data_IF_931492899358
#
_entry.id   IF_931492899358
#
_cell.length_a   1.000
_cell.length_b   1.000
_cell.length_c   1.000
_cell.angle_alpha   90.00
_cell.angle_beta   90.00
_cell.angle_gamma   90.00
#
_symmetry.space_group_name_H-M   'P 1'
#
loop_
_entity.id
_entity.type
_entity.pdbx_description
1 polymer ?
#
# COMPACT_ATOMS: atom_id res chain seq x y z
N UNK A 1 22.44 32.23 34.29
CA UNK A 1 22.36 32.63 35.56
C UNK A 1 22.24 30.92 36.62
N UNK A 2 23.13 30.53 37.40
CA UNK A 2 23.30 29.35 38.26
C UNK A 2 21.85 28.64 38.14
N UNK A 3 21.21 27.22 38.73
CA UNK A 3 20.70 26.51 39.26
C UNK A 3 21.32 25.30 39.93
N UNK A 4 21.39 25.28 41.17
CA UNK A 4 22.53 24.27 41.60
C UNK A 4 21.41 22.86 41.48
N UNK A 5 22.20 21.49 41.50
CA UNK A 5 22.41 20.57 41.55
C UNK A 5 22.60 20.56 42.98
N UNK A 6 21.66 19.36 43.73
CA UNK A 6 21.86 18.77 45.08
C UNK A 6 21.76 16.93 44.38
N UNK A 7 22.83 16.58 44.62
CA UNK A 7 22.70 14.81 44.60
C UNK A 7 22.59 14.11 45.60
N UNK A 8 21.42 13.25 45.59
CA UNK A 8 20.98 12.23 46.10
C UNK A 8 21.47 10.91 45.98
N UNK A 9 22.32 10.57 46.35
CA UNK A 9 23.25 8.71 45.96
C UNK A 9 22.53 8.08 46.57
N UNK A 10 21.57 7.05 45.68
CA UNK A 10 20.92 5.83 46.01
C UNK A 10 21.30 4.76 45.14
N UNK A 11 21.27 3.18 45.25
CA UNK A 11 21.66 2.07 44.19
C UNK A 11 20.85 1.75 43.29
N UNK A 12 21.14 1.89 42.15
CA UNK A 12 20.43 1.89 41.01
C UNK A 12 19.63 0.24 41.81
N UNK A 13 17.95 0.76 41.16
CA UNK A 13 17.20 -0.54 40.91
C UNK A 13 17.45 -1.42 39.42
N UNK A 14 17.23 -2.91 39.85
CA UNK A 14 17.74 -3.62 38.76
C UNK A 14 16.63 -3.22 37.11
N UNK A 15 17.59 -3.32 36.43
CA UNK A 15 17.09 -3.60 35.15
C UNK A 15 16.23 -4.52 34.37
N UNK A 16 14.84 -4.22 34.05
CA UNK A 16 13.95 -5.04 33.94
C UNK A 16 14.08 -4.91 31.98
N UNK A 17 14.37 -6.22 31.29
CA UNK A 17 14.68 -6.27 29.69
C UNK A 17 12.90 -6.52 29.54
N UNK A 18 12.89 -5.87 28.14
CA UNK A 18 11.98 -5.36 27.49
C UNK A 18 11.04 -6.75 26.47
N UNK A 19 11.44 -8.05 27.73
CA UNK A 19 10.40 -9.04 27.36
C UNK A 19 9.15 -10.10 28.12
N UNK A 20 8.97 -8.99 29.23
CA UNK A 20 8.57 -9.54 30.57
C UNK A 20 6.80 -8.56 30.67
N UNK A 21 6.58 -7.50 30.07
CA UNK A 21 5.30 -6.48 30.19
C UNK A 21 4.23 -7.10 29.81
N UNK A 22 3.93 -8.15 28.70
CA UNK A 22 3.15 -8.65 27.33
C UNK A 22 2.06 -9.80 28.25
N UNK A 23 1.87 -10.57 29.51
CA UNK A 23 1.68 -11.61 29.49
C UNK A 23 1.15 -10.83 31.30
N UNK A 24 -0.31 -10.53 31.19
CA UNK A 24 -1.00 -10.08 31.77
C UNK A 24 -2.13 -9.51 31.63
N UNK A 25 -3.13 -9.30 30.52
CA UNK A 25 -4.54 -9.70 31.08
C UNK A 25 -5.01 -10.80 29.85
N UNK A 26 -5.17 -11.43 29.44
CA UNK A 26 -6.55 -12.73 28.92
C UNK A 26 -7.46 -12.86 29.78
N UNK A 27 -9.10 -12.77 29.08
CA UNK A 27 -10.16 -13.25 29.66
C UNK A 27 -11.00 -12.38 30.70
N UNK A 28 -11.99 -11.28 30.37
CA UNK A 28 -13.49 -12.15 31.38
C UNK A 28 -14.21 -11.01 30.31
N UNK A 29 -15.60 -11.72 30.27
CA UNK A 29 -16.55 -11.22 29.24
C UNK A 29 -17.67 -10.73 29.78
N UNK A 30 -18.52 -10.03 29.36
CA UNK A 30 -19.86 -9.16 29.80
C UNK A 30 -20.16 -8.02 30.84
N UNK A 31 -20.97 -7.06 30.38
CA UNK A 31 -21.85 -6.14 30.92
C UNK A 31 -22.03 -4.76 30.44
N UNK A 32 -23.23 -5.01 30.10
CA UNK A 32 -24.01 -3.43 29.50
C UNK A 32 -24.43 -3.29 30.89
N UNK A 33 -24.09 -1.74 31.03
CA UNK A 33 -24.84 -0.85 31.82
C UNK A 33 -24.89 0.25 31.11
N UNK A 34 -26.51 0.84 31.03
CA UNK A 34 -26.29 2.60 30.63
C UNK A 34 -26.62 3.86 31.77
N UNK A 35 -26.08 4.99 32.02
CA UNK A 35 -26.56 5.51 32.81
C UNK A 35 -26.00 7.28 32.46
N UNK A 36 -26.41 8.36 32.60
CA UNK A 36 -26.67 9.04 31.82
C UNK A 36 -25.73 10.62 31.97
N UNK A 37 -25.22 11.29 30.95
CA UNK A 37 -24.53 12.46 30.97
C UNK A 37 -23.02 12.94 30.51
N UNK A 38 -22.59 13.53 29.05
CA UNK A 38 -23.33 14.07 28.35
C UNK A 38 -21.94 14.79 27.82
N UNK A 39 -21.48 14.42 27.22
CA UNK A 39 -20.42 15.34 26.01
C UNK A 39 -19.69 14.17 25.08
N UNK A 40 -20.42 14.15 24.08
CA UNK A 40 -20.17 13.14 23.08
C UNK A 40 -19.30 13.95 21.56
N UNK A 41 -18.14 14.28 22.01
CA UNK A 41 -17.41 14.47 20.58
C UNK A 41 -17.76 13.70 19.37
N UNK A 42 -18.62 14.57 18.25
CA UNK A 42 -18.80 13.61 17.34
C UNK A 42 -17.95 13.26 16.92
N UNK A 43 -18.10 12.12 16.25
CA UNK A 43 -17.61 11.98 14.98
C UNK A 43 -18.89 11.34 14.25
N UNK A 44 -18.89 13.23 13.36
CA UNK A 44 -19.76 12.97 12.41
C UNK A 44 -20.01 11.69 11.51
N UNK A 45 -21.21 11.13 12.12
CA UNK A 45 -22.05 10.66 11.03
C UNK A 45 -22.11 10.53 9.70
N UNK A 46 -21.73 9.51 9.23
CA UNK A 46 -22.87 9.08 8.98
C UNK A 46 -23.65 9.37 7.87
N UNK A 47 -22.84 9.33 6.05
CA UNK A 47 -23.55 9.22 4.96
C UNK A 47 -23.38 7.80 4.72
N UNK A 48 -24.60 7.10 4.85
CA UNK A 48 -24.61 5.67 3.99
C UNK A 48 -24.01 5.82 2.42
N UNK A 49 -23.24 5.37 2.06
CA UNK A 49 -23.08 5.27 0.79
C UNK A 49 -24.32 4.97 0.11
N UNK A 50 -24.89 5.68 -0.94
CA UNK A 50 -26.26 4.99 -2.17
C UNK A 50 -26.42 3.62 -1.74
N UNK A 51 -27.05 2.84 -1.61
CA UNK A 51 -27.32 1.52 -2.23
C UNK A 51 -27.62 1.21 -3.14
N UNK A 52 -27.24 0.47 -3.68
CA UNK A 52 -27.61 -0.17 -5.02
C UNK A 52 -26.51 -1.69 -5.56
N UNK A 53 -25.49 -1.37 -4.83
CA UNK A 53 -24.01 -2.18 -5.02
C UNK A 53 -22.92 -2.80 -4.08
N UNK A 54 -23.66 -3.50 -2.68
CA UNK A 54 -22.70 -3.88 -1.51
C UNK A 54 -23.67 -5.50 -1.95
N UNK A 55 -22.40 -6.13 -2.29
CA UNK A 55 -22.44 -8.00 -1.70
C UNK A 55 -22.95 -7.88 -0.10
N UNK A 56 -23.69 -8.95 -0.06
CA UNK A 56 -24.11 -9.02 1.29
C UNK A 56 -23.49 -10.08 1.95
N UNK A 57 -23.27 -10.09 3.04
CA UNK A 57 -22.39 -11.16 4.14
C UNK A 57 -20.91 -11.25 4.48
N UNK A 58 -20.31 -9.85 3.34
CA UNK A 58 -18.96 -9.76 3.60
C UNK A 58 -18.26 -8.91 4.10
N UNK A 59 -17.05 -8.61 5.03
CA UNK A 59 -16.11 -7.68 5.35
C UNK A 59 -16.22 -6.93 4.53
N UNK A 60 -16.37 -5.49 4.25
CA UNK A 60 -16.09 -4.75 3.68
C UNK A 60 -14.85 -4.35 3.62
N UNK A 61 -13.94 -2.94 3.20
CA UNK A 61 -12.35 -2.23 3.44
C UNK A 61 -13.24 -0.74 4.55
N UNK A 62 -12.34 -0.93 5.64
CA UNK A 62 -13.05 0.11 6.44
C UNK A 62 -12.23 1.63 5.42
N UNK A 63 -12.68 2.71 6.21
CA UNK A 63 -12.70 3.93 5.59
C UNK A 63 -10.75 4.32 5.81
N UNK A 64 -10.37 4.34 5.29
CA UNK A 64 -8.71 4.68 5.27
C UNK A 64 -8.50 6.12 4.45
N UNK A 65 -9.51 6.45 4.07
CA UNK A 65 -9.44 7.92 3.14
C UNK A 65 -9.22 7.64 1.86
N UNK A 66 -9.27 6.42 1.19
CA UNK A 66 -9.64 5.96 -0.20
C UNK A 66 -10.49 7.51 -0.97
N UNK A 67 -10.22 7.31 -2.32
CA UNK A 67 -10.97 7.90 -3.01
C UNK A 67 -12.22 8.35 -2.62
N UNK A 68 -13.46 9.27 -2.86
CA UNK A 68 -14.66 9.16 -2.40
C UNK A 68 -15.73 9.02 -3.62
N UNK A 69 -14.59 9.40 -4.46
CA UNK A 69 -15.17 9.60 -6.19
C UNK A 69 -15.46 7.75 -6.77
N UNK A 70 -16.71 7.63 -7.65
CA UNK A 70 -16.47 6.74 -8.11
C UNK A 70 -16.61 6.94 -9.45
N UNK A 71 -15.77 6.16 -10.98
CA UNK A 71 -15.59 6.63 -11.97
C UNK A 71 -15.84 5.27 -12.79
N UNK A 72 -15.86 5.71 -14.18
CA UNK A 72 -16.28 4.70 -14.77
C UNK A 72 -15.74 4.45 -16.06
N UNK A 73 -15.43 3.07 -16.38
CA UNK A 73 -14.06 3.13 -17.49
C UNK A 73 -14.76 2.27 -18.71
N UNK A 74 -14.78 3.47 -19.93
CA UNK A 74 -16.03 3.29 -20.32
C UNK A 74 -15.41 1.66 -21.74
N UNK A 75 -13.89 1.85 -21.54
CA UNK A 75 -13.75 0.28 -22.56
C UNK A 75 -14.26 -0.88 -22.49
N UNK A 76 -14.74 -1.09 -21.01
CA UNK A 76 -15.27 -2.20 -20.85
C UNK A 76 -16.49 -2.09 -20.11
N UNK A 77 -16.81 -0.77 -19.88
CA UNK A 77 -18.35 -0.66 -19.07
C UNK A 77 -18.33 -0.86 -17.75
N UNK A 78 -17.49 -1.07 -17.23
CA UNK A 78 -17.09 -1.07 -15.52
C UNK A 78 -16.83 -0.12 -14.63
N UNK A 79 -17.24 -0.37 -13.23
CA UNK A 79 -16.91 0.94 -12.70
C UNK A 79 -16.48 0.46 -11.32
N UNK A 80 -15.54 1.81 -11.07
CA UNK A 80 -14.48 1.87 -9.91
C UNK A 80 -14.56 2.47 -8.55
N UNK A 81 -14.03 2.30 -7.70
CA UNK A 81 -14.45 2.92 -6.13
C UNK A 81 -13.57 2.60 -5.28
N UNK A 82 -13.05 3.54 -4.37
CA UNK A 82 -12.88 2.83 -2.50
C UNK A 82 -11.15 2.41 -3.11
N UNK A 83 -11.05 1.12 -2.08
CA UNK A 83 -9.92 1.14 -2.15
C UNK A 83 -9.75 0.12 -3.25
N UNK A 84 -10.40 -0.39 -4.10
CA UNK A 84 -9.84 -1.10 -5.22
C UNK A 84 -9.57 0.00 -6.63
N UNK A 85 -10.05 1.10 -6.33
CA UNK A 85 -10.08 2.16 -7.34
C UNK A 85 -8.49 3.05 -7.00
N UNK A 86 -8.23 2.92 -5.52
CA UNK A 86 -6.67 3.51 -5.20
C UNK A 86 -5.83 2.52 -5.58
N UNK A 87 -6.00 1.28 -5.22
CA UNK A 87 -4.71 0.14 -5.15
C UNK A 87 -4.60 0.00 -6.97
N UNK A 88 -5.33 -0.03 -7.81
CA UNK A 88 -5.47 0.04 -9.31
C UNK A 88 -4.74 1.51 -9.89
N UNK A 89 -4.79 2.86 -9.47
CA UNK A 89 -3.88 3.97 -9.66
C UNK A 89 -2.30 3.78 -9.09
N UNK A 90 -2.80 3.13 -7.94
CA UNK A 90 -1.02 3.25 -7.08
C UNK A 90 -0.40 2.55 -8.35
N UNK A 91 -0.61 1.50 -8.51
CA UNK A 91 -0.25 0.18 -8.90
C UNK A 91 0.08 0.06 -10.87
N UNK A 92 -0.07 1.26 -11.35
CA UNK A 92 -0.08 0.90 -13.11
C UNK A 92 -1.12 1.22 -13.74
N UNK A 93 -2.59 0.93 -13.04
CA UNK A 93 -3.79 0.76 -13.75
C UNK A 93 -3.51 0.00 -14.60
N UNK A 94 -4.14 0.34 -15.83
CA UNK A 94 -4.24 -0.30 -17.05
C UNK A 94 -3.39 -0.95 -17.75
N UNK A 95 -2.46 -0.46 -17.29
CA UNK A 95 -1.19 -1.08 -18.12
C UNK A 95 -0.73 -2.20 -17.09
N UNK A 96 -1.13 -2.66 -16.46
CA UNK A 96 -0.10 -3.47 -15.30
C UNK A 96 -1.71 -4.15 -15.29
N UNK A 97 -2.67 -4.12 -14.68
CA UNK A 97 -4.07 -4.94 -14.59
C UNK A 97 -5.09 -5.28 -15.50
N UNK A 98 -4.84 -4.45 -16.27
CA UNK A 98 -5.97 -4.17 -17.81
C UNK A 98 -7.33 -3.34 -16.83
N UNK A 99 -8.25 -3.63 -17.65
CA UNK A 99 -9.40 -2.62 -17.23
C UNK A 99 -10.14 -3.48 -16.06
N UNK A 100 -11.08 -2.79 -15.40
CA UNK A 100 -12.11 -3.76 -14.69
C UNK A 100 -12.93 -4.39 -15.41
N UNK A 101 -13.37 -5.36 -15.59
CA UNK A 101 -14.19 -6.74 -16.60
C UNK A 101 -15.10 -6.73 -15.36
N UNK A 102 -15.35 -6.74 -13.64
CA UNK A 102 -16.62 -6.76 -13.07
C UNK A 102 -17.14 -5.61 -12.37
N UNK A 103 -18.29 -5.68 -12.11
CA UNK A 103 -18.79 -4.88 -10.55
C UNK A 103 -18.33 -5.57 -9.43
N UNK A 104 -18.23 -5.03 -8.01
CA UNK A 104 -17.64 -5.76 -6.87
C UNK A 104 -18.20 -6.75 -6.42
N UNK A 105 -18.18 -8.32 -6.05
CA UNK A 105 -18.37 -9.60 -5.78
C UNK A 105 -17.89 -9.85 -5.04
N UNK A 106 -18.70 -11.13 -4.10
CA UNK A 106 -17.78 -11.72 -3.45
C UNK A 106 -17.43 -13.26 -3.29
N UNK A 107 -16.05 -13.36 -3.40
CA UNK A 107 -15.25 -14.97 -4.17
C UNK A 107 -15.68 -15.71 -3.18
N UNK A 108 -15.32 -16.77 -3.87
CA UNK A 108 -15.68 -18.20 -3.21
C UNK A 108 -15.58 -18.66 -1.73
N UNK A 109 -14.30 -17.58 -1.69
CA UNK A 109 -13.41 -17.83 -0.59
C UNK A 109 -13.68 -17.11 0.69
N UNK A 110 -14.73 -15.59 0.29
CA UNK A 110 -15.84 -15.08 1.22
C UNK A 110 -14.92 -13.73 1.05
N UNK A 111 -14.17 -13.31 0.17
CA UNK A 111 -13.40 -11.83 0.63
C UNK A 111 -14.08 -11.26 -0.79
N UNK A 112 -14.27 -9.56 -0.32
CA UNK A 112 -14.64 -9.10 -1.34
C UNK A 112 -13.68 -8.65 -2.47
N UNK A 113 -14.13 -8.69 -3.61
CA UNK A 113 -13.46 -8.89 -4.84
C UNK A 113 -13.59 -7.86 -5.97
N UNK A 114 -12.79 -7.72 -6.63
CA UNK A 114 -13.69 -7.06 -8.23
C UNK A 114 -12.46 -7.67 -9.15
N UNK A 115 -12.99 -7.90 -10.20
CA UNK A 115 -11.70 -8.43 -11.34
C UNK A 115 -11.97 -7.83 -12.52
N UNK A 116 -10.44 -7.71 -13.29
CA UNK A 116 -9.71 -6.62 -13.57
C UNK A 116 -9.36 -8.09 -15.17
N UNK A 117 -9.10 -7.48 -16.35
CA UNK A 117 -8.71 -8.05 -17.21
C UNK A 117 -7.23 -8.63 -16.58
N UNK A 118 -6.15 -8.45 -16.34
CA UNK A 118 -5.18 -9.60 -15.83
C UNK A 118 -5.05 -10.23 -14.32
N UNK A 119 -6.11 -10.03 -13.58
CA UNK A 119 -6.27 -9.59 -12.35
C UNK A 119 -7.37 -9.61 -11.49
N UNK A 120 -7.68 -10.39 -10.29
CA UNK A 120 -8.96 -10.30 -9.11
C UNK A 120 -8.28 -9.81 -8.07
N UNK A 121 -8.54 -8.64 -7.68
CA UNK A 121 -8.42 -7.87 -6.29
C UNK A 121 -9.63 -8.84 -5.31
N UNK A 122 -8.63 -8.88 -4.22
CA UNK A 122 -9.44 -9.31 -3.14
C UNK A 122 -8.71 -8.64 -1.83
N UNK A 123 -9.89 -8.14 -1.28
CA UNK A 123 -9.44 -7.49 0.42
C UNK A 123 -9.48 -8.68 1.50
N UNK A 124 -7.83 -8.31 2.26
CA UNK A 124 -7.26 -8.79 3.30
C UNK A 124 -7.45 -7.85 4.13
N UNK A 125 -8.44 -8.42 5.05
CA UNK A 125 -8.81 -7.42 6.81
C UNK A 125 -7.70 -7.62 7.27
N UNK A 126 -6.74 -9.46 7.63
CA UNK A 126 -5.56 -9.46 8.16
C UNK A 126 -4.44 -9.15 7.91
N UNK A 127 -4.16 -8.00 7.02
CA UNK A 127 -3.30 -7.22 6.86
C UNK A 127 -3.54 -5.31 7.51
N UNK A 128 -4.97 -5.72 7.94
CA UNK A 128 -5.17 -3.99 8.08
C UNK A 128 -4.42 -3.28 9.24
N UNK A 129 -3.45 -4.04 9.94
CA UNK A 129 -2.55 -3.35 10.58
C UNK A 129 -1.21 -4.07 10.96
N UNK A 130 -0.60 -4.80 9.52
CA UNK A 130 0.12 -5.19 9.53
C UNK A 130 1.40 -4.09 8.15
N UNK A 131 2.67 -4.09 8.12
CA UNK A 131 3.36 -2.89 7.10
C UNK A 131 3.07 -3.55 5.86
N UNK A 132 1.91 -4.99 5.33
CA UNK A 132 1.81 -5.62 4.14
C UNK A 132 0.55 -4.85 3.40
N UNK A 133 0.09 -5.00 2.61
CA UNK A 133 -1.15 -4.50 1.21
C UNK A 133 -2.33 -5.31 1.96
N UNK A 134 -3.30 -4.85 1.99
CA UNK A 134 -4.58 -5.40 2.49
C UNK A 134 -5.43 -5.67 1.53
N UNK A 135 -4.85 -5.40 -0.40
CA UNK A 135 -5.53 -5.95 -1.49
C UNK A 135 -4.64 -6.89 -1.79
N UNK A 136 -4.92 -8.22 -2.10
CA UNK A 136 -4.25 -8.96 -2.66
C UNK A 136 -4.73 -9.72 -3.91
N UNK A 137 -3.55 -10.22 -4.86
CA UNK A 137 -4.22 -10.89 -6.06
C UNK A 137 -5.07 -12.55 -5.55
N UNK A 138 -6.07 -12.72 -6.41
CA UNK A 138 -6.64 -13.81 -6.46
C UNK A 138 -5.72 -14.79 -7.32
N UNK A 139 -5.71 -15.93 -6.60
CA UNK A 139 -4.22 -16.57 -7.12
C UNK A 139 -4.69 -17.43 -8.53
N UNK A 140 -4.61 -16.72 -9.56
CA UNK A 140 -5.21 -17.19 -10.29
C UNK A 140 -4.52 -17.72 -11.48
N UNK A 141 -2.86 -17.65 -11.35
CA UNK A 141 -2.33 -18.61 -11.52
C UNK A 141 -1.62 -19.83 -11.36
N UNK A 142 -1.78 -19.90 -9.68
CA UNK A 142 -2.15 -21.48 -9.40
C UNK A 142 -3.49 -22.47 -9.67
N UNK A 143 -4.61 -21.22 -10.28
CA UNK A 143 -5.75 -21.69 -10.48
C UNK A 143 -5.90 -22.15 -11.92
N UNK A 144 -5.44 -21.48 -12.70
CA UNK A 144 -4.81 -21.73 -14.00
C UNK A 144 -3.92 -23.13 -14.63
N UNK A 145 -3.38 -22.87 -13.99
CA UNK A 145 -2.05 -24.31 -13.84
C UNK A 145 -2.52 -25.74 -13.24
N UNK A 146 -3.49 -25.39 -12.46
CA UNK A 146 -4.13 -26.98 -12.20
C UNK A 146 -4.78 -27.46 -12.87
N UNK A 147 -6.11 -26.75 -13.78
CA UNK A 147 -6.15 -27.12 -15.19
C UNK A 147 -5.55 -27.41 -16.27
N UNK A 148 -4.38 -27.02 -16.39
CA UNK A 148 -3.66 -27.58 -17.45
C UNK A 148 -3.03 -29.03 -16.70
N UNK A 149 -3.16 -29.35 -15.85
CA UNK A 149 -2.81 -30.58 -15.30
C UNK A 149 -3.87 -31.78 -15.16
N UNK A 150 -4.87 -31.19 -14.81
CA UNK A 150 -6.26 -32.47 -14.79
C UNK A 150 -6.60 -32.65 -16.37
N UNK A 151 -6.32 -31.36 -16.95
CA UNK A 151 -7.28 -32.10 -18.40
C UNK A 151 -6.43 -33.10 -19.50
N UNK A 152 -5.65 -34.12 -19.14
CA UNK A 152 -4.82 -34.78 -19.48
C UNK A 152 -5.20 -35.26 -21.40
N UNK A 153 -3.88 -35.45 -22.24
CA UNK A 153 -3.88 -36.03 -23.32
C UNK A 153 -4.28 -35.25 -24.53
N UNK A 154 -3.49 -34.33 -25.23
CA UNK A 154 -2.81 -34.90 -26.61
C UNK A 154 -1.33 -33.79 -26.62
N UNK A 155 -0.22 -34.87 -26.69
CA UNK A 155 1.07 -34.61 -27.78
C UNK A 155 2.07 -33.56 -27.03
N UNK A 156 2.43 -33.84 -26.25
CA UNK A 156 4.14 -33.37 -26.04
C UNK A 156 5.03 -33.45 -25.23
N UNK A 157 6.05 -34.12 -25.18
CA UNK A 157 6.48 -35.02 -24.21
C UNK A 157 7.59 -34.00 -23.21
N UNK A 158 7.36 -34.17 -22.23
CA UNK A 158 7.94 -33.24 -20.63
C UNK A 158 10.08 -33.86 -21.72
N UNK A 159 10.21 -32.15 -21.44
CA UNK A 159 11.64 -32.33 -22.06
C UNK A 159 12.44 -32.90 -20.20
N UNK A 160 12.82 -34.36 -20.89
CA UNK A 160 14.29 -34.62 -19.23
C UNK A 160 14.82 -33.89 -18.77
N UNK A 161 14.67 -33.91 -17.55
CA UNK A 161 15.59 -33.26 -16.41
C UNK A 161 17.38 -33.56 -16.97
N UNK A 162 17.81 -32.04 -17.62
CA UNK A 162 19.35 -31.95 -17.24
C UNK A 162 19.96 -32.12 -15.89
N UNK A 163 20.90 -32.50 -15.53
CA UNK A 163 21.68 -32.69 -14.32
C UNK A 163 21.94 -31.18 -15.05
N UNK A 164 21.92 -30.16 -14.66
CA UNK A 164 22.87 -28.58 -14.26
C UNK A 164 24.12 -28.68 -13.37
N UNK A 165 25.17 -29.05 -13.59
CA UNK A 165 26.79 -28.64 -12.59
C UNK A 165 26.81 -27.26 -12.48
N UNK A 166 27.05 -27.20 -10.94
CA UNK A 166 27.00 -25.74 -10.83
C UNK A 166 27.89 -25.10 -11.10
N UNK A 167 27.68 -24.34 -11.50
CA UNK A 167 28.82 -23.00 -12.07
C UNK A 167 28.00 -21.33 -11.34
N UNK A 168 28.90 -20.84 -10.70
CA UNK A 168 28.33 -19.85 -9.62
C UNK A 168 28.97 -18.70 -10.30
N UNK A 169 28.27 -17.29 -10.85
CA UNK A 169 28.48 -16.16 -10.17
C UNK A 169 27.93 -15.14 -9.42
N UNK A 170 28.29 -14.47 -8.65
CA UNK A 170 28.01 -13.71 -7.40
C UNK A 170 27.44 -12.14 -7.88
N UNK A 171 26.38 -11.89 -7.72
CA UNK A 171 25.61 -11.02 -7.47
C UNK A 171 24.04 -10.32 -7.30
N UNK A 172 23.72 -10.47 -6.38
CA UNK A 172 22.40 -9.54 -6.02
C UNK A 172 21.31 -10.52 -5.91
N UNK A 173 21.57 -11.54 -5.57
CA UNK A 173 20.19 -12.67 -4.92
C UNK A 173 19.97 -11.82 -3.73
N UNK A 174 18.10 -11.48 -3.68
CA UNK A 174 17.48 -11.47 -2.56
C UNK A 174 16.60 -12.68 -2.18
N UNK A 175 17.02 -13.48 -1.15
CA UNK A 175 16.87 -14.43 -1.11
C UNK A 175 15.06 -14.42 -0.34
N UNK A 176 14.16 -15.04 -1.31
CA UNK A 176 12.71 -14.68 -1.16
C UNK A 176 12.63 -15.40 0.41
N UNK A 177 11.99 -14.98 1.90
CA UNK A 177 11.93 -15.89 3.11
C UNK A 177 11.55 -17.12 2.58
N UNK A 178 11.90 -17.88 3.11
CA UNK A 178 12.08 -19.71 3.41
C UNK A 178 10.65 -19.64 4.07
N UNK A 179 10.00 -20.45 3.09
CA UNK A 179 8.54 -21.31 3.67
C UNK A 179 8.74 -22.80 3.00
N UNK A 180 9.48 -23.05 2.12
CA UNK A 180 9.66 -24.79 2.09
C UNK A 180 9.06 -24.96 0.74
N UNK A 181 9.47 -25.86 0.60
CA UNK A 181 9.72 -27.19 -0.50
C UNK A 181 9.81 -27.00 -2.14
N UNK A 182 9.99 -26.02 -2.59
CA UNK A 182 9.77 -25.31 -4.03
C UNK A 182 10.16 -23.87 -4.25
N UNK A 183 11.88 -23.64 -4.45
CA UNK A 183 12.68 -22.77 -4.94
C UNK A 183 12.64 -22.39 -6.62
N UNK A 184 11.58 -21.69 -6.99
CA UNK A 184 11.69 -21.46 -8.30
C UNK A 184 12.29 -19.89 -8.39
N UNK A 185 12.92 -19.79 -9.67
CA UNK A 185 14.54 -18.08 -9.85
C UNK A 185 12.91 -17.41 -10.54
N UNK A 186 13.65 -16.40 -9.98
CA UNK A 186 12.99 -15.25 -11.26
C UNK A 186 14.59 -14.56 -11.62
N UNK A 187 14.27 -14.33 -12.59
CA UNK A 187 15.52 -13.58 -13.80
C UNK A 187 15.19 -12.67 -14.58
N UNK A 188 16.28 -11.85 -14.90
CA UNK A 188 16.00 -10.29 -16.22
C UNK A 188 15.09 -9.87 -16.02
N UNK A 189 14.46 -9.08 -17.24
CA UNK A 189 13.32 -8.60 -17.02
C UNK A 189 11.95 -8.64 -16.22
N UNK A 190 11.72 -9.92 -16.32
CA UNK A 190 10.55 -10.69 -14.54
C UNK A 190 11.20 -10.09 -13.68
N UNK A 191 12.27 -10.66 -13.51
CA UNK A 191 12.79 -10.21 -11.91
C UNK A 191 13.04 -8.74 -11.88
N UNK A 192 13.08 -7.57 -12.95
CA UNK A 192 13.30 -6.54 -12.65
C UNK A 192 11.51 -5.75 -12.24
N UNK A 193 10.85 -6.34 -13.62
CA UNK A 193 9.22 -6.12 -13.29
C UNK A 193 8.72 -6.59 -11.53
N UNK A 194 9.21 -7.90 -11.61
CA UNK A 194 8.68 -8.40 -10.01
C UNK A 194 9.31 -7.58 -8.95
N UNK A 195 10.58 -7.29 -8.91
CA UNK A 195 10.59 -6.69 -7.66
C UNK A 195 10.17 -5.11 -7.78
N UNK A 196 10.50 -4.26 -8.91
CA UNK A 196 9.92 -3.00 -8.80
C UNK A 196 8.19 -3.03 -8.33
N UNK A 197 7.67 -3.67 -8.66
CA UNK A 197 6.14 -4.18 -8.33
C UNK A 197 5.80 -5.13 -7.04
N UNK A 198 6.47 -4.95 -6.24
CA UNK A 198 6.98 -5.49 -4.66
C UNK A 198 6.55 -6.90 -4.45
N UNK A 199 6.75 -7.52 -5.60
CA UNK A 199 7.44 -8.99 -5.62
C UNK A 199 6.23 -9.93 -5.10
N UNK A 200 6.61 -10.71 -4.08
CA UNK A 200 5.60 -11.73 -3.35
C UNK A 200 4.53 -10.95 -2.96
N UNK A 201 3.94 -10.32 -2.98
CA UNK A 201 3.88 -9.01 -2.15
C UNK A 201 2.18 -9.21 -2.77
N UNK A 202 2.84 -8.83 -4.21
CA UNK A 202 2.27 -8.40 -5.22
C UNK A 202 1.41 -9.43 -5.73
N UNK A 203 2.46 -10.25 -6.88
CA UNK A 203 1.83 -11.08 -7.29
C UNK A 203 2.07 -12.73 -6.65
N UNK A 204 2.32 -12.60 -5.70
CA UNK A 204 2.46 -14.07 -5.46
C UNK A 204 4.08 -14.38 -5.41
N UNK A 205 4.60 -15.94 -4.76
CA UNK A 205 5.46 -16.72 -5.36
C UNK A 205 5.66 -16.79 -7.09
N UNK A 206 6.83 -17.41 -6.90
CA UNK A 206 7.20 -17.91 -8.60
C UNK A 206 6.24 -19.72 -8.49
N UNK A 207 5.69 -20.03 -9.33
CA UNK A 207 5.05 -21.61 -9.23
C UNK A 207 5.90 -22.61 -11.10
N UNK A 208 6.94 -21.29 -11.43
CA UNK A 208 7.67 -21.97 -12.26
C UNK A 208 8.88 -21.65 -12.56
N UNK A 209 9.66 -22.39 -12.81
CA UNK A 209 11.01 -21.31 -13.94
C UNK A 209 10.46 -20.56 -14.78
N UNK A 210 11.48 -19.64 -15.19
CA UNK A 210 10.78 -18.65 -16.38
C UNK A 210 11.36 -19.43 -17.79
N UNK A 211 10.40 -20.21 -18.71
CA UNK A 211 9.92 -20.84 -19.83
C UNK A 211 10.22 -20.02 -21.27
N UNK A 212 11.32 -20.48 -22.01
CA UNK A 212 11.24 -19.13 -22.96
C UNK A 212 9.89 -19.85 -23.92
N UNK A 213 9.05 -19.01 -24.69
CA UNK A 213 7.90 -19.36 -25.44
C UNK A 213 7.85 -18.43 -26.52
N UNK A 214 8.27 -19.12 -27.99
CA UNK A 214 8.69 -18.06 -29.08
C UNK A 214 10.26 -17.64 -28.59
N UNK A 215 9.68 -15.87 -29.25
CA UNK A 215 10.90 -14.83 -28.62
C UNK A 215 10.64 -14.31 -27.35
N UNK A 216 9.54 -14.87 -26.55
CA UNK A 216 9.70 -14.28 -24.82
C UNK A 216 9.79 -15.43 -23.99
N UNK A 217 10.08 -14.89 -23.09
CA UNK A 217 9.97 -15.42 -21.83
C UNK A 217 8.71 -15.75 -21.14
N UNK A 218 8.36 -16.03 -20.33
CA UNK A 218 7.12 -16.39 -19.24
C UNK A 218 7.10 -17.39 -17.92
N UNK A 219 6.70 -16.94 -16.88
CA UNK A 219 6.73 -17.10 -15.77
C UNK A 219 5.11 -17.34 -15.19
N UNK A 220 5.00 -18.24 -14.35
CA UNK A 220 4.06 -18.26 -13.54
C UNK A 220 4.20 -18.22 -12.07
N UNK A 221 3.05 -16.89 -11.76
CA UNK A 221 3.17 -16.83 -10.31
C UNK A 221 2.03 -17.07 -9.77
N UNK A 222 1.81 -16.95 -8.54
CA UNK A 222 0.39 -17.83 -7.31
C UNK A 222 -0.62 -16.48 -7.76
N UNK A 223 -0.51 -15.60 -8.06
CA UNK A 223 -2.02 -14.65 -8.57
C UNK A 223 -1.66 -14.33 -10.12
N UNK A 224 -0.46 -14.76 -10.84
CA UNK A 224 -0.63 -14.44 -12.23
C UNK A 224 0.58 -15.34 -13.16
N UNK A 225 0.48 -14.78 -14.59
CA UNK A 225 1.28 -15.49 -15.53
C UNK A 225 2.25 -13.90 -16.09
N UNK A 226 3.76 -13.74 -15.63
CA UNK A 226 4.45 -12.45 -16.22
C UNK A 226 4.82 -12.88 -17.92
N UNK A 227 4.34 -12.34 -18.52
CA UNK A 227 5.06 -12.53 -19.78
C UNK A 227 6.27 -11.51 -20.44
N UNK A 228 7.51 -11.95 -20.56
CA UNK A 228 8.36 -10.89 -21.13
C UNK A 228 8.50 -11.30 -22.70
N UNK A 229 8.07 -10.16 -23.88
CA UNK A 229 8.33 -10.41 -24.74
C UNK A 229 8.35 -8.61 -26.03
N UNK A 230 9.19 -8.31 -26.71
CA UNK A 230 9.50 -7.22 -27.30
C UNK A 230 9.74 -6.37 -26.27
N UNK A 231 10.65 -6.46 -25.53
CA UNK A 231 11.13 -5.14 -24.08
C UNK A 231 9.96 -5.31 -23.82
N UNK A 232 9.11 -5.74 -23.38
CA UNK A 232 7.75 -5.67 -22.46
C UNK A 232 7.35 -6.30 -21.77
N UNK A 233 7.17 -6.61 -20.48
CA UNK A 233 6.45 -7.34 -19.36
C UNK A 233 5.28 -6.96 -18.91
N UNK A 234 4.42 -8.17 -18.96
CA UNK A 234 3.13 -7.57 -19.13
C UNK A 234 2.14 -9.41 -18.12
N UNK A 235 1.17 -8.65 -17.58
CA UNK A 235 0.34 -9.37 -16.85
C UNK A 235 -0.24 -9.92 -18.04
N UNK A 236 -0.26 -11.52 -18.39
CA UNK A 236 -1.59 -12.41 -18.62
C UNK A 236 -2.97 -12.18 -18.27
N UNK A 237 -3.80 -12.00 -19.36
CA UNK A 237 -5.40 -11.50 -19.14
C UNK A 237 -5.66 -12.61 -18.51
N UNK A 238 -5.70 -13.53 -17.22
CA UNK A 238 -6.07 -14.62 -16.84
C UNK A 238 -7.82 -14.44 -16.23
N UNK A 239 -7.52 -13.35 -15.41
CA UNK A 239 -9.15 -13.25 -15.17
C UNK A 239 -9.87 -13.05 -16.51
N UNK A 240 -9.75 -12.41 -17.65
CA UNK A 240 -10.64 -12.89 -18.75
C UNK A 240 -10.68 -14.54 -18.74
N UNK A 241 -10.27 -15.10 -19.25
CA UNK A 241 -10.03 -16.40 -19.23
C UNK A 241 -10.47 -17.24 -18.34
N UNK A 242 -10.71 -16.84 -17.29
CA UNK A 242 -10.67 -17.85 -15.80
C UNK A 242 -12.30 -17.48 -15.45
N UNK A 243 -13.17 -16.04 -16.12
CA UNK A 243 -14.27 -15.18 -15.48
C UNK A 243 -15.55 -16.80 -15.21
N UNK A 244 -15.67 -17.22 -16.81
CA UNK A 244 -17.08 -17.95 -16.72
C UNK A 244 -16.66 -19.05 -15.86
N UNK A 245 -15.71 -19.67 -15.29
CA UNK A 245 -15.35 -20.70 -14.40
C UNK A 245 -15.77 -20.39 -12.94
N UNK A 246 -15.30 -19.04 -12.77
CA UNK A 246 -15.11 -18.06 -11.20
C UNK A 246 -16.43 -17.94 -11.50
N UNK A 247 -17.04 -17.79 -11.98
CA UNK A 247 -18.99 -17.36 -11.98
C UNK A 247 -18.82 -16.12 -11.59
N UNK A 248 -17.65 -15.58 -12.28
CA UNK A 248 -17.72 -13.61 -12.29
C UNK A 248 -18.56 -13.58 -13.72
N UNK A 249 -19.50 -12.17 -13.02
CA UNK A 249 -20.32 -11.70 -14.10
C UNK A 249 -19.14 -10.84 -14.65
N UNK A 250 -19.62 -10.56 -15.83
CA UNK A 250 -18.71 -9.36 -16.68
C UNK A 250 -19.65 -8.50 -17.73
N UNK A 251 -20.98 -8.94 -17.51
CA UNK A 251 -22.18 -8.01 -18.51
C UNK A 251 -21.44 -6.59 -17.67
N UNK A 252 -21.35 -5.61 -18.94
CA UNK A 252 -21.19 -3.77 -18.68
C UNK A 252 -22.40 -3.74 -18.10
N UNK A 253 -22.11 -2.84 -17.01
CA UNK A 253 -23.33 -2.27 -16.18
C UNK A 253 -23.56 -0.92 -16.69
N UNK A 254 -24.46 0.05 -17.12
CA UNK A 254 -24.99 1.05 -17.39
C UNK A 254 -23.79 2.05 -16.51
N UNK A 255 -23.20 3.23 -17.49
CA UNK A 255 -22.83 4.35 -16.80
C UNK A 255 -23.71 5.34 -16.30
N UNK A 256 -24.81 5.40 -16.35
CA UNK A 256 -25.38 6.56 -15.42
C UNK A 256 -24.83 7.87 -15.68
N UNK A 257 -24.69 8.00 -14.21
CA UNK A 257 -24.13 9.57 -14.08
C UNK A 257 -22.50 9.97 -13.98
N UNK A 258 -21.91 8.86 -13.53
CA UNK A 258 -20.75 8.58 -13.37
C UNK A 258 -19.91 9.05 -14.71
N UNK A 259 -18.45 10.03 -13.78
CA UNK A 259 -17.26 10.25 -14.72
C UNK A 259 -17.17 9.18 -15.22
N UNK A 260 -16.39 9.43 -16.98
CA UNK A 260 -15.78 8.41 -17.21
C UNK A 260 -13.79 8.81 -16.25
N UNK A 261 -13.16 7.61 -16.21
CA UNK A 261 -12.02 7.99 -15.47
C UNK A 261 -10.95 8.73 -16.14
N UNK A 262 -10.53 9.85 -15.30
CA UNK A 262 -9.61 10.56 -15.58
C UNK A 262 -8.79 10.58 -14.75
N UNK A 263 -7.34 10.38 -14.61
CA UNK A 263 -6.06 10.52 -13.41
C UNK A 263 -6.19 12.17 -12.74
N UNK A 264 -6.98 13.14 -13.51
CA UNK A 264 -6.76 14.82 -13.22
C UNK A 264 -7.92 14.73 -12.25
N UNK A 265 -9.06 13.67 -12.24
CA UNK A 265 -10.28 14.06 -11.20
C UNK A 265 -9.61 13.73 -9.86
N UNK A 266 -8.69 13.14 -9.31
CA UNK A 266 -8.40 13.22 -8.40
C UNK A 266 -7.69 14.52 -7.86
N UNK A 267 -6.92 15.25 -8.53
CA UNK A 267 -5.99 16.08 -8.27
C UNK A 267 -7.34 17.71 -7.43
N UNK A 268 -6.60 17.45 -6.37
CA UNK A 268 -7.61 18.26 -5.44
C UNK A 268 -7.30 19.82 -5.12
N UNK A 269 -5.73 19.84 -5.81
CA UNK A 269 -5.39 21.29 -5.29
C UNK A 269 -4.20 21.22 -6.79
N UNK A 270 -4.38 22.37 -7.65
CA UNK A 270 -3.21 23.10 -8.37
C UNK A 270 -1.82 22.73 -7.82
N UNK A 271 -1.12 22.08 -8.80
CA UNK A 271 0.44 21.88 -8.72
C UNK A 271 1.20 23.37 -9.63
N UNK A 272 1.61 23.68 -8.99
CA UNK A 272 2.33 25.16 -9.68
C UNK A 272 3.82 24.79 -10.81
N UNK A 273 3.82 24.22 -10.28
CA UNK A 273 5.40 23.54 -11.09
C UNK A 273 5.38 21.84 -11.25
N UNK A 274 4.00 21.52 -12.51
CA UNK A 274 4.68 19.87 -12.76
C UNK A 274 5.42 19.92 -13.62
N UNK A 275 6.31 18.80 -14.02
CA UNK A 275 7.57 18.66 -14.45
C UNK A 275 7.56 17.59 -14.67
N UNK A 276 5.92 17.01 -15.31
CA UNK A 276 6.36 15.67 -16.20
C UNK A 276 4.93 15.26 -16.44
N UNK A 277 4.44 14.31 -17.67
CA UNK A 277 2.74 14.14 -18.25
C UNK A 277 2.19 13.36 -16.97
N UNK A 278 1.44 13.66 -16.58
CA UNK A 278 0.57 12.98 -15.40
C UNK A 278 -0.22 11.62 -15.83
N UNK A 279 -0.46 11.85 -17.18
CA UNK A 279 -0.63 10.23 -17.65
C UNK A 279 0.58 9.51 -17.92
N UNK A 280 1.88 9.54 -17.74
CA UNK A 280 2.66 8.60 -17.92
C UNK A 280 2.28 7.29 -17.15
N UNK A 281 2.77 6.59 -18.02
CA UNK A 281 2.76 4.72 -17.65
C UNK A 281 3.31 4.37 -16.38
N UNK A 282 2.86 3.21 -15.55
CA UNK A 282 3.58 2.55 -14.80
C UNK A 282 3.42 3.14 -13.08
N UNK A 283 3.71 2.16 -12.47
CA UNK A 283 3.25 2.97 -10.66
C UNK A 283 3.45 3.99 -9.68
N UNK A 284 2.43 4.81 -9.41
CA UNK A 284 3.34 6.26 -8.14
C UNK A 284 4.03 5.41 -7.49
N UNK A 285 4.73 6.43 -7.06
CA UNK A 285 5.93 6.34 -5.94
C UNK A 285 6.75 7.30 -5.49
N UNK A 286 7.02 7.69 -3.96
CA UNK A 286 7.15 8.69 -4.02
C UNK A 286 8.69 9.02 -3.60
N UNK A 287 9.33 9.09 -3.31
CA UNK A 287 11.28 9.38 -2.76
C UNK A 287 11.23 10.50 -2.00
N UNK A 288 11.93 9.88 -0.78
CA UNK A 288 12.57 11.18 0.29
C UNK A 288 13.89 10.96 0.55
N UNK A 289 14.50 11.97 0.23
CA UNK A 289 15.63 12.03 0.68
C UNK A 289 16.21 12.87 1.77
N UNK A 290 16.52 12.26 2.76
CA UNK A 290 17.01 12.74 4.17
C UNK A 290 18.10 13.95 4.25
N UNK A 291 19.66 13.39 3.46
CA UNK A 291 20.18 14.68 2.89
C UNK A 291 20.11 15.45 2.20
N UNK A 292 19.27 15.54 0.98
CA UNK A 292 18.80 16.60 0.31
C UNK A 292 17.31 16.97 1.13
N UNK A 293 17.04 17.08 2.11
CA UNK A 293 15.56 17.27 2.81
C UNK A 293 15.14 17.48 1.31
N UNK A 294 14.64 16.36 1.04
CA UNK A 294 13.66 16.83 -0.61
C UNK A 294 13.26 15.50 -0.93
N UNK A 295 11.50 15.53 -1.34
CA UNK A 295 10.96 14.62 -1.82
C UNK A 295 10.64 15.11 -3.17
N UNK A 296 10.07 13.73 -4.16
CA UNK A 296 10.18 13.56 -5.47
C UNK A 296 8.75 12.72 -5.75
N UNK A 297 8.05 12.86 -6.64
CA UNK A 297 7.03 12.48 -6.94
C UNK A 297 6.83 12.03 -8.04
N UNK A 298 6.91 10.61 -8.22
CA UNK A 298 6.70 9.64 -9.70
C UNK A 298 5.98 9.00 -10.24
N UNK A 299 5.93 9.28 -11.41
CA UNK A 299 4.84 8.03 -12.63
C UNK A 299 5.70 7.23 -13.34
N UNK A 300 5.93 5.81 -13.04
CA UNK A 300 6.49 5.02 -13.43
C UNK A 300 8.35 5.36 -13.34
N UNK A 301 8.50 6.33 -14.49
CA UNK A 301 9.98 6.70 -14.71
C UNK A 301 9.95 7.96 -14.67
N UNK A 302 8.93 8.48 -14.56
CA UNK A 302 8.66 10.23 -14.91
C UNK A 302 8.50 11.04 -13.71
N UNK A 303 9.32 11.99 -13.46
CA UNK A 303 9.17 12.86 -12.25
C UNK A 303 7.83 13.80 -12.33
N UNK A 304 7.27 13.89 -11.52
CA UNK A 304 5.58 14.56 -12.32
C UNK A 304 6.11 15.85 -11.20
N UNK A 305 6.44 16.00 -10.04
CA UNK A 305 6.72 17.08 -8.88
C UNK A 305 8.36 16.71 -8.11
N UNK A 306 8.16 17.82 -7.50
CA UNK A 306 9.49 17.62 -6.30
C UNK A 306 9.44 19.30 -5.15
N UNK A 307 9.99 18.66 -4.19
CA UNK A 307 9.81 19.90 -3.21
C UNK A 307 10.61 19.73 -2.22
N UNK A 308 10.81 20.56 -1.49
CA UNK A 308 11.82 20.92 0.13
C UNK A 308 10.78 20.25 0.55
N UNK A 309 11.58 19.27 1.53
CA UNK A 309 10.88 19.12 2.66
C UNK A 309 11.28 19.30 4.16
N UNK A 310 10.78 18.59 5.22
CA UNK A 310 11.31 18.71 6.85
C UNK A 310 11.21 17.12 7.74
N UNK A 311 12.54 16.63 7.45
CA UNK A 311 12.37 15.13 8.19
C UNK A 311 12.53 15.64 9.62
N UNK A 312 12.30 13.89 10.11
CA UNK A 312 12.62 13.53 11.80
C UNK A 312 14.02 14.23 11.84
N UNK A 313 14.20 14.96 12.89
CA UNK A 313 15.85 15.62 13.96
C UNK A 313 15.56 14.01 14.79
N UNK A 314 16.78 14.00 15.17
CA UNK A 314 17.11 13.14 16.49
C UNK A 314 16.65 13.32 17.95
N UNK A 315 15.89 12.86 18.66
CA UNK A 315 15.95 11.41 18.99
C UNK A 315 14.82 10.27 17.72
N UNK A 316 14.41 11.20 16.86
CA UNK A 316 13.01 10.89 16.05
C UNK A 316 12.89 10.89 14.49
N UNK A 317 14.95 10.31 14.30
CA UNK A 317 15.14 10.86 12.61
C UNK A 317 13.98 9.80 11.80
N UNK A 318 12.91 9.84 11.13
CA UNK A 318 12.51 9.73 9.77
C UNK A 318 13.01 8.22 9.63
N UNK A 319 12.36 7.04 9.50
CA UNK A 319 13.16 5.41 9.27
C UNK A 319 13.38 5.71 7.89
N UNK A 320 14.37 5.04 7.32
CA UNK A 320 14.60 4.42 5.91
C UNK A 320 13.77 3.53 6.15
N UNK A 321 13.64 3.11 4.14
CA UNK A 321 13.15 1.98 3.77
C UNK A 321 12.16 2.20 3.07
N UNK A 322 11.58 0.94 2.36
CA UNK A 322 10.10 0.86 1.36
C UNK A 322 9.07 1.23 2.41
N UNK A 323 8.47 2.03 2.00
CA UNK A 323 6.77 1.73 2.77
C UNK A 323 5.82 1.99 1.85
N UNK A 324 4.26 2.43 2.01
CA UNK A 324 3.27 2.84 1.22
C UNK A 324 2.70 3.33 1.90
N UNK A 325 1.66 4.35 0.96
CA UNK A 325 1.05 4.92 1.91
C UNK A 325 -0.48 4.02 2.32
N UNK A 326 -0.87 3.99 3.73
CA UNK A 326 -1.76 3.29 4.38
C UNK A 326 -2.95 3.73 4.52
N UNK A 327 -2.50 5.19 5.22
CA UNK A 327 -3.85 6.07 5.51
C UNK A 327 -3.73 7.61 5.53
N UNK A 328 -5.24 7.82 5.22
CA UNK A 328 -5.02 9.53 4.86
C UNK A 328 -6.69 9.84 5.62
N UNK A 329 -5.86 11.18 6.21
CA UNK A 329 -7.25 12.10 6.61
C UNK A 329 -6.46 13.82 5.90
N UNK A 330 -8.06 13.89 5.62
CA UNK A 330 -8.15 15.40 5.24
C UNK A 330 -7.24 16.60 6.15
N UNK A 331 -7.55 16.72 7.19
CA UNK A 331 -7.11 17.08 8.15
C UNK A 331 -6.94 15.89 9.84
N UNK A 332 -5.74 15.99 10.45
CA UNK A 332 -5.85 15.20 11.79
C UNK A 332 -4.76 16.26 12.92
N UNK A 333 -5.54 16.32 14.14
CA UNK A 333 -4.93 16.79 15.18
C UNK A 333 -3.44 15.70 15.28
N UNK A 334 -2.55 16.03 15.37
CA UNK A 334 -1.15 15.37 16.14
C UNK A 334 -1.01 15.23 17.17
N UNK A 335 -1.46 14.72 18.05
CA UNK A 335 -1.25 14.55 19.42
C UNK A 335 -0.67 13.36 20.10
N UNK A 336 0.68 13.55 20.95
CA UNK A 336 1.61 12.52 20.97
C UNK A 336 2.03 13.04 22.80
N UNK A 337 2.97 12.07 23.03
CA UNK A 337 3.75 12.44 23.68
C UNK A 337 5.41 11.86 23.94
N UNK A 338 6.29 12.28 24.67
CA UNK A 338 7.33 12.02 24.80
C UNK A 338 7.92 11.77 25.99
N UNK A 339 9.08 11.26 26.01
CA UNK A 339 10.11 11.03 27.02
C UNK A 339 11.05 12.15 27.19
N UNK A 340 11.65 12.34 28.53
CA UNK A 340 12.09 13.40 29.22
C UNK A 340 13.72 14.12 27.98
N UNK A 341 13.97 13.12 27.11
CA UNK A 341 14.79 13.23 25.86
C UNK A 341 14.62 13.87 24.61
N UNK A 342 12.72 13.90 25.20
CA UNK A 342 12.04 14.24 23.19
C UNK A 342 11.49 13.04 22.49
N UNK A 343 12.27 11.81 22.52
CA UNK A 343 11.67 10.42 22.13
C UNK A 343 9.96 10.73 21.98
N UNK A 344 9.98 10.13 20.93
CA UNK A 344 8.28 9.81 20.80
C UNK A 344 7.99 8.72 21.37
N UNK A 345 7.18 8.85 22.31
CA UNK A 345 6.80 6.95 22.96
C UNK A 345 5.12 7.18 22.47
N UNK A 346 4.36 7.32 22.07
CA UNK A 346 2.89 7.40 21.58
C UNK A 346 2.12 8.42 20.99
N UNK A 347 0.86 8.10 20.52
CA UNK A 347 -0.02 8.72 20.54
C UNK A 347 -1.43 9.02 21.30
N UNK A 348 -1.83 10.24 21.33
CA UNK A 348 -3.46 10.27 22.20
C UNK A 348 -2.71 10.81 23.41
N UNK A 349 -3.65 10.49 24.57
CA UNK A 349 -3.42 10.49 26.01
C UNK A 349 -1.97 10.40 26.90
N UNK A 350 -1.51 11.13 26.85
CA UNK A 350 -0.33 11.43 27.64
C UNK A 350 -0.05 10.24 29.03
N UNK A 351 0.44 9.57 29.32
CA UNK A 351 0.65 8.71 30.41
C UNK A 351 1.27 9.79 31.53
N UNK A 352 1.41 9.90 32.85
CA UNK A 352 1.99 10.69 33.84
C UNK A 352 3.18 10.31 33.57
N UNK A 353 4.19 11.76 33.69
CA UNK A 353 5.76 11.15 33.47
C UNK A 353 5.85 11.42 32.01
N UNK A 354 5.17 11.61 30.62
CA UNK A 354 5.84 12.15 29.70
C UNK A 354 5.10 13.44 29.80
N UNK A 355 5.87 13.81 28.50
CA UNK A 355 5.60 15.54 27.88
C UNK A 355 4.93 15.35 26.52
N UNK A 356 3.89 16.00 26.66
CA UNK A 356 2.54 16.00 25.79
C UNK A 356 3.19 17.04 24.83
N UNK A 357 2.77 16.68 23.47
CA UNK A 357 2.80 17.64 22.59
C UNK A 357 1.55 17.19 21.43
N UNK A 358 0.98 18.68 20.79
CA UNK A 358 -0.17 18.40 20.10
C UNK A 358 0.46 19.80 18.72
N UNK A 359 0.23 19.34 17.69
CA UNK A 359 0.16 20.05 16.50
C UNK A 359 -1.78 20.49 16.50
N UNK A 360 -2.19 21.34 16.12
CA UNK A 360 -3.36 21.44 16.00
C UNK A 360 -3.44 21.52 13.99
N UNK A 361 -4.55 20.10 13.76
CA UNK A 361 -4.61 19.92 12.45
C UNK A 361 -3.72 19.89 11.54
N UNK A 362 -3.10 18.76 11.59
CA UNK A 362 -2.46 18.94 10.13
C UNK A 362 -2.93 18.61 9.13
N UNK A 363 -2.84 19.57 7.78
CA UNK A 363 -4.22 19.36 6.72
C UNK A 363 -3.34 17.85 5.94
N UNK A 364 -4.56 17.34 4.86
CA UNK A 364 -3.56 16.34 4.12
C UNK A 364 -2.72 15.34 4.60
N UNK A 365 -3.17 14.75 5.92
CA UNK A 365 -2.12 13.46 6.55
C UNK A 365 -2.28 12.72 5.81
N UNK A 366 -1.36 11.90 5.46
CA UNK A 366 -0.61 10.58 4.50
C UNK A 366 0.18 9.59 5.46
N UNK A 367 -0.35 8.65 6.35
CA UNK A 367 0.79 7.74 6.89
C UNK A 367 1.21 6.87 5.61
N UNK A 368 2.30 6.27 5.73
CA UNK A 368 3.32 5.43 5.40
C UNK A 368 3.65 4.68 6.13
N UNK A 369 3.91 4.80 7.34
CA UNK A 369 4.42 3.31 8.41
C UNK A 369 2.84 3.37 9.64
N UNK A 370 3.73 2.09 10.29
CA UNK A 370 3.16 1.64 11.24
C UNK A 370 3.12 2.43 12.70
N UNK A 371 4.33 2.79 12.77
CA UNK A 371 5.15 3.66 13.79
C UNK A 371 4.15 5.00 13.86
N UNK A 372 3.44 5.70 12.70
CA UNK A 372 2.39 6.72 12.93
C UNK A 372 3.68 7.96 12.06
N UNK A 373 4.20 7.32 11.48
CA UNK A 373 5.13 8.77 10.43
C UNK A 373 4.41 8.84 9.26
N UNK A 374 4.07 9.83 8.50
CA UNK A 374 3.11 10.49 7.57
C UNK A 374 3.84 12.06 6.86
N UNK A 375 3.20 12.06 5.79
CA UNK A 375 3.39 12.61 4.75
C UNK A 375 2.11 14.27 5.09
N UNK A 376 2.81 15.59 5.34
CA UNK A 376 1.39 15.84 5.56
C UNK A 376 2.35 18.04 5.48
N UNK A 377 0.71 18.71 5.58
CA UNK A 377 1.52 20.18 5.29
C UNK A 377 1.68 20.47 6.74
N UNK A 378 2.73 21.45 7.12
CA UNK A 378 3.42 21.92 7.86
C UNK A 378 3.18 23.37 7.93
N UNK A 379 1.96 24.24 8.39
CA UNK A 379 1.60 24.93 8.21
C UNK A 379 2.39 26.18 9.12
N UNK A 380 2.97 25.57 10.55
CA UNK A 380 3.27 26.28 11.56
C UNK A 380 4.97 26.21 11.49
N UNK A 381 5.29 26.06 10.27
CA UNK A 381 7.09 26.35 9.98
C UNK A 381 7.21 26.45 8.21
N UNK A 382 8.35 26.77 7.75
CA UNK A 382 8.55 27.69 6.57
C UNK A 382 10.24 26.89 6.33
N UNK A 383 10.75 26.19 7.42
CA UNK A 383 11.98 25.31 7.02
C UNK A 383 11.62 24.11 6.30
N UNK A 384 11.56 24.30 5.12
CA UNK A 384 11.59 23.36 4.10
C UNK A 384 13.36 23.08 3.52
N UNK A 385 13.93 22.36 3.65
CA UNK A 385 15.14 21.87 3.47
C UNK A 385 16.13 22.04 4.65
N UNK A 386 15.46 21.56 5.87
CA UNK A 386 16.12 21.50 6.82
C UNK A 386 15.51 20.48 7.76
N UNK A 387 15.73 19.43 8.36
CA UNK A 387 15.21 18.65 9.51
C UNK A 387 14.61 19.42 10.62
N UNK A 388 12.99 19.26 11.25
CA UNK A 388 12.39 19.50 12.01
C UNK A 388 11.57 19.27 12.89
N UNK A 389 10.80 18.03 12.17
CA UNK A 389 9.82 17.12 12.83
C UNK A 389 10.12 16.33 13.99
N UNK A 390 9.52 15.56 14.33
CA UNK A 390 9.29 14.38 14.92
C UNK A 390 9.66 12.76 14.54
N UNK A 391 9.64 12.50 13.28
CA UNK A 391 9.74 11.39 12.40
C UNK A 391 9.05 11.92 11.13
N UNK A 392 7.62 12.76 10.93
CA UNK A 392 7.16 12.78 10.39
C UNK A 392 7.77 13.57 8.40
N UNK A 393 7.10 13.94 7.53
CA UNK A 393 7.48 14.33 6.45
C UNK A 393 6.77 15.27 6.18
N UNK A 394 7.20 16.64 6.78
CA UNK A 394 6.57 18.21 7.00
C UNK A 394 6.57 18.39 5.20
N UNK A 395 5.78 18.73 4.82
CA UNK A 395 5.49 19.32 3.37
C UNK A 395 4.85 20.85 3.36
N UNK A 396 5.38 21.88 2.38
CA UNK A 396 4.53 22.86 1.93
C UNK A 396 2.95 22.50 1.94
N UNK A 397 2.42 23.14 2.19
CA UNK A 397 0.82 23.24 2.99
C UNK A 397 0.52 22.85 1.01
N UNK A 398 0.58 23.51 -0.10
CA UNK A 398 -0.16 23.73 -1.10
C UNK A 398 0.54 22.47 -1.44
N UNK A 399 1.61 22.17 -1.84
CA UNK A 399 1.98 20.23 -2.16
C UNK A 399 1.61 19.18 -1.37
N UNK A 400 1.51 19.37 -0.41
CA UNK A 400 0.88 18.59 0.83
C UNK A 400 -1.00 18.26 0.25
N UNK A 401 -1.44 19.15 -0.15
CA UNK A 401 -2.70 19.37 -0.89
C UNK A 401 -2.69 18.44 -2.17
N UNK A 402 -2.24 19.12 -2.73
CA UNK A 402 -1.73 18.37 -4.45
C UNK A 402 -1.47 16.80 -4.42
N UNK A 403 -0.23 16.31 -3.01
CA UNK A 403 0.28 15.12 -2.94
C UNK A 403 -0.86 14.06 -2.62
N UNK A 404 -1.82 14.71 -1.53
CA UNK A 404 -3.17 13.94 -1.16
C UNK A 404 -3.83 13.17 -2.48
N UNK A 405 -4.42 14.24 -3.01
CA UNK A 405 -4.79 13.96 -4.28
C UNK A 405 -4.59 13.24 -4.96
N UNK A 406 -3.45 13.35 -5.28
CA UNK A 406 -2.28 12.90 -6.52
C UNK A 406 -1.62 11.16 -6.26
N UNK A 407 -1.39 10.94 -4.88
CA UNK A 407 -1.10 9.64 -3.88
C UNK A 407 -2.24 8.64 -3.72
N UNK A 408 -2.79 7.71 -4.58
CA UNK A 408 -3.75 6.84 -3.76
C UNK A 408 -3.27 6.12 -2.91
N UNK A 409 -4.23 5.46 -2.08
CA UNK A 409 -3.31 4.13 -0.98
C UNK A 409 -3.00 2.88 -1.68
N UNK A 410 -1.67 2.58 -1.28
CA UNK A 410 -0.68 2.04 -1.77
C UNK A 410 0.64 2.66 -2.47
N UNK A 411 0.33 4.04 -2.45
CA UNK A 411 1.41 4.46 -3.25
C UNK A 411 2.78 4.08 -2.23
N UNK A 412 3.71 3.60 -3.56
CA UNK A 412 5.36 3.40 -2.73
C UNK A 412 5.67 4.64 -2.19
N UNK A 413 6.66 4.56 -1.18
CA UNK A 413 7.43 5.58 -0.53
C UNK A 413 8.66 4.60 0.15
N UNK A 414 9.49 5.45 -0.95
CA UNK A 414 10.89 5.29 -0.39
C UNK A 414 11.53 6.29 0.27
N UNK A 415 12.22 6.22 1.58
CA UNK A 415 13.03 6.79 2.27
C UNK A 415 14.28 6.16 2.55
N UNK A 416 15.53 7.47 2.07
CA UNK A 416 16.69 6.73 1.89
C UNK A 416 17.71 8.07 2.30
N UNK A 417 18.69 8.03 2.58
CA UNK A 417 19.73 8.57 3.44
C UNK A 417 19.71 10.30 2.62
#
# INVERSE_FOLDING_TARGET
MEAKQRGFDGPPPPRLSRRQALRRVGGAGLGLALGPGGRRLAAAQGGEPPSLDRPAGVELPPDLGQAERRVYVEATGHSLRGLFLDYWRANGAATVYGNPISEPFVAADGSYSQAFEAAVFQYRPEFLHTEDPVVRLMPLGRIALEDRLDGGHEGGALPSRPSVDRVATWAAFVPVPDTGDVHHTVADAIRDWYTFNEGMHYLGRPLSEPIKDGSGVAQWFEGGLLVAAGGEVALAPLAVDLAARLGIDTAPVARDDLPLYDELLFWIADLPDLRGDPYAPGAKWIEVGIGEQRLWAYHGQTLIATTLVSTGIAPNATNLGMFRVRLKYPAQDMQGFTDATGEVLGFGEAPPGTVPYAVEAGPHVVYFTMDAEALHGAYWHDSFGQQMSHGCVNLPPDFAAWLYGWAPLGTGVWVHE
#
